data_IF_727120370898
#
_entry.id   IF_727120370898
#
_cell.length_a   1.000
_cell.length_b   1.000
_cell.length_c   1.000
_cell.angle_alpha   90.00
_cell.angle_beta   90.00
_cell.angle_gamma   90.00
#
_symmetry.space_group_name_H-M   'P 1'
#
loop_
_entity.id
_entity.type
_entity.pdbx_description
1 polymer ?
#
# COMPACT_ATOMS: atom_id res chain seq x y z
N UNK A 1 3.74 -33.51 -8.02
CA UNK A 1 4.55 -32.81 -8.75
C UNK A 1 3.89 -31.39 -7.75
N UNK A 2 5.20 -30.67 -7.29
CA UNK A 2 4.88 -29.71 -6.51
C UNK A 2 4.86 -28.33 -8.15
N UNK A 3 4.24 -27.50 -8.24
CA UNK A 3 4.34 -26.52 -9.25
C UNK A 3 5.68 -25.77 -8.46
N UNK A 4 6.54 -25.58 -9.07
CA UNK A 4 8.33 -25.23 -8.98
C UNK A 4 8.16 -23.76 -8.47
N UNK A 5 8.44 -23.26 -6.91
CA UNK A 5 8.32 -21.79 -6.23
C UNK A 5 9.07 -20.97 -7.43
N UNK A 6 8.23 -19.85 -7.88
CA UNK A 6 8.76 -19.16 -9.01
C UNK A 6 10.51 -18.27 -7.86
N UNK A 7 11.23 -18.26 -8.97
CA UNK A 7 12.41 -18.03 -8.77
C UNK A 7 12.39 -16.73 -8.26
N UNK A 8 12.83 -16.26 -7.08
CA UNK A 8 12.79 -15.08 -6.15
C UNK A 8 13.58 -13.94 -7.57
N UNK A 9 14.72 -14.05 -8.10
CA UNK A 9 15.18 -13.56 -8.88
C UNK A 9 14.82 -13.11 -10.22
N UNK A 10 13.75 -13.81 -10.44
CA UNK A 10 13.36 -13.97 -12.09
C UNK A 10 11.74 -12.42 -11.74
N UNK A 11 11.08 -12.21 -10.52
CA UNK A 11 10.36 -10.80 -10.39
C UNK A 11 10.96 -9.55 -10.82
N UNK A 12 10.25 -9.22 -11.73
CA UNK A 12 11.02 -7.71 -12.18
C UNK A 12 9.88 -6.99 -11.42
N UNK A 13 10.89 -5.59 -11.16
CA UNK A 13 10.09 -4.63 -11.30
C UNK A 13 9.28 -3.85 -12.02
N UNK A 14 8.66 -3.83 -12.01
CA UNK A 14 7.29 -3.14 -13.11
C UNK A 14 7.45 -2.02 -12.83
N UNK A 15 7.39 -1.73 -11.99
CA UNK A 15 6.69 0.22 -11.43
C UNK A 15 8.02 1.05 -12.01
N UNK A 16 9.36 0.21 -11.81
CA UNK A 16 10.43 1.17 -12.66
C UNK A 16 10.56 2.52 -12.29
N UNK A 17 10.17 3.47 -10.62
CA UNK A 17 10.20 4.67 -10.51
C UNK A 17 8.75 5.48 -11.41
N UNK A 18 8.53 5.05 -12.66
CA UNK A 18 7.65 5.67 -13.33
C UNK A 18 6.18 5.49 -12.62
N UNK A 19 5.35 6.69 -11.68
CA UNK A 19 4.33 6.81 -11.30
C UNK A 19 3.71 7.40 -12.18
N UNK A 20 4.00 8.21 -12.81
CA UNK A 20 3.08 9.59 -13.71
C UNK A 20 2.46 8.74 -14.69
N UNK A 21 1.87 9.19 -15.53
CA UNK A 21 0.62 8.83 -16.86
C UNK A 21 -0.11 7.41 -16.86
N UNK A 22 -0.14 7.11 -15.40
CA UNK A 22 -1.00 5.66 -15.23
C UNK A 22 -2.61 6.18 -15.10
N UNK A 23 -3.27 5.32 -15.52
CA UNK A 23 -4.65 5.15 -14.47
C UNK A 23 -4.74 5.25 -13.02
N UNK A 24 -5.50 6.04 -12.64
CA UNK A 24 -5.74 5.63 -11.00
C UNK A 24 -6.37 4.32 -11.11
N UNK A 25 -5.56 3.79 -10.06
CA UNK A 25 -6.24 2.21 -9.02
C UNK A 25 -5.77 1.16 -9.70
N UNK A 26 -4.78 1.45 -10.89
CA UNK A 26 -4.14 0.12 -11.81
C UNK A 26 -2.64 -0.49 -11.13
N UNK A 27 -2.71 0.56 -10.85
CA UNK A 27 -0.96 0.26 -9.56
C UNK A 27 -0.90 0.59 -8.43
N UNK A 28 -0.92 -0.46 -7.31
CA UNK A 28 -0.79 -0.71 -6.00
C UNK A 28 0.19 -0.85 -5.28
N UNK A 29 0.86 -0.16 -4.41
CA UNK A 29 1.90 -0.38 -3.51
C UNK A 29 1.82 -0.41 -2.10
N UNK A 30 2.52 -1.37 -1.56
CA UNK A 30 1.92 -2.25 -0.37
C UNK A 30 3.05 -2.14 0.73
N UNK A 31 3.26 -1.44 1.85
CA UNK A 31 4.23 -1.88 2.88
C UNK A 31 3.63 -1.77 4.24
N UNK A 32 4.46 -2.98 4.89
CA UNK A 32 4.21 -2.31 6.63
C UNK A 32 4.79 -1.84 6.93
N UNK A 33 3.91 -0.95 8.60
CA UNK A 33 4.65 -0.72 9.67
C UNK A 33 4.28 -1.12 10.74
N UNK A 34 4.91 -0.77 11.78
CA UNK A 34 4.65 -1.51 13.23
C UNK A 34 3.95 -0.44 14.31
N UNK A 35 2.92 -0.67 15.12
CA UNK A 35 2.19 0.65 16.06
C UNK A 35 1.88 -0.24 17.32
N UNK A 36 2.63 0.25 18.37
CA UNK A 36 2.59 -0.55 19.97
C UNK A 36 0.54 -0.07 20.46
N UNK A 37 0.38 -1.42 20.63
CA UNK A 37 -0.96 -1.33 21.40
C UNK A 37 -0.58 -2.08 22.48
N UNK A 38 -1.07 -1.30 23.80
CA UNK A 38 -0.98 -1.62 24.85
C UNK A 38 0.54 -2.06 24.97
N UNK A 39 0.75 -3.85 25.60
CA UNK A 39 2.05 -4.27 25.95
C UNK A 39 2.28 -4.53 24.23
N UNK A 40 2.09 -4.90 23.29
CA UNK A 40 2.29 -6.23 22.07
C UNK A 40 2.25 -4.77 21.34
N UNK A 41 3.18 -5.86 19.91
CA UNK A 41 3.09 -4.58 18.85
C UNK A 41 1.85 -5.53 18.33
N UNK A 42 1.23 -4.48 17.18
CA UNK A 42 0.37 -4.63 15.91
C UNK A 42 1.13 -4.45 14.52
N UNK A 43 0.61 -4.55 13.55
CA UNK A 43 1.01 -4.16 12.46
C UNK A 43 -0.26 -3.14 11.27
N UNK A 44 0.29 -2.34 10.58
CA UNK A 44 -0.35 -1.89 9.44
C UNK A 44 -0.06 -2.15 8.28
N UNK A 45 -0.86 -2.81 7.11
CA UNK A 45 -0.84 -2.61 6.58
C UNK A 45 -1.52 -1.48 5.59
N UNK A 46 -0.98 -0.61 4.37
CA UNK A 46 -1.41 0.61 3.64
C UNK A 46 -1.82 -0.22 2.19
N UNK A 47 -2.29 0.09 1.54
CA UNK A 47 -2.23 -0.09 0.00
C UNK A 47 -2.30 0.90 -0.58
N UNK A 48 -1.34 1.75 -1.36
CA UNK A 48 -1.06 2.82 -1.85
C UNK A 48 -1.32 3.03 -3.52
N UNK A 49 -2.14 3.87 -3.73
CA UNK A 49 -2.09 4.39 -5.14
C UNK A 49 -1.14 5.58 -5.34
N UNK A 50 0.18 4.81 -6.05
CA UNK A 50 1.10 5.77 -6.08
C UNK A 50 0.42 7.20 -6.97
N UNK A 51 -0.16 6.73 -8.15
CA UNK A 51 -1.04 8.02 -9.31
C UNK A 51 -1.22 9.11 -8.70
N UNK A 52 -1.83 9.53 -7.45
CA UNK A 52 -2.53 10.21 -6.50
C UNK A 52 -2.25 10.18 -5.17
N UNK A 53 -1.68 9.33 -4.29
CA UNK A 53 -1.05 9.14 -2.97
C UNK A 53 -2.52 8.79 -2.27
N UNK A 54 -3.33 8.41 -3.24
CA UNK A 54 -4.56 7.62 -2.25
C UNK A 54 -4.34 6.64 -1.34
N UNK A 55 -4.61 6.47 -0.11
CA UNK A 55 -4.71 5.04 0.16
C UNK A 55 -6.35 4.52 0.31
N UNK A 56 -6.24 3.37 -1.22
CA UNK A 56 -7.08 2.60 -1.21
C UNK A 56 -7.52 1.29 -0.68
N UNK A 57 -6.73 1.02 0.23
CA UNK A 57 -7.36 -0.18 1.39
C UNK A 57 -6.15 -0.18 2.63
N UNK A 58 -6.33 -0.61 3.66
CA UNK A 58 -5.71 -0.64 4.79
C UNK A 58 -6.26 -1.91 5.61
N UNK A 59 -5.43 -2.28 6.54
CA UNK A 59 -6.14 -3.03 7.74
C UNK A 59 -4.96 -3.13 8.66
N UNK A 60 -4.94 -3.29 10.15
CA UNK A 60 -4.20 -3.67 11.07
C UNK A 60 -4.40 -4.82 11.80
N UNK A 61 -3.68 -5.59 12.25
CA UNK A 61 -3.70 -6.43 13.59
C UNK A 61 -2.17 -7.22 14.11
N UNK A 62 -2.39 -8.52 14.96
CA UNK A 62 -1.47 -8.30 15.64
C UNK A 62 -0.16 -9.21 15.22
N UNK A 63 -0.77 -9.85 13.84
CA UNK A 63 0.60 -10.68 12.51
C UNK A 63 1.14 -10.15 12.24
N UNK A 64 1.86 -10.09 11.68
CA UNK A 64 2.56 -10.32 10.35
C UNK A 64 2.65 -11.36 9.65
N UNK A 65 1.44 -11.37 8.19
CA UNK A 65 1.11 -12.03 7.75
C UNK A 65 0.47 -11.87 6.66
N UNK A 66 0.60 -12.91 5.66
CA UNK A 66 -0.71 -12.99 4.24
C UNK A 66 -2.08 -12.30 4.66
N UNK A 67 -2.51 -13.00 5.34
CA UNK A 67 -4.06 -12.57 6.24
C UNK A 67 -4.25 -11.35 6.31
N UNK A 68 -3.02 -10.12 7.19
CA UNK A 68 -3.20 -8.79 7.17
C UNK A 68 -3.52 -8.25 5.82
N UNK A 69 -2.45 -8.60 4.87
CA UNK A 69 -2.49 -7.70 3.14
C UNK A 69 -3.89 -8.47 2.75
N UNK A 70 -4.44 -10.15 2.98
CA UNK A 70 -5.63 -9.93 2.71
C UNK A 70 -6.58 -8.95 2.67
N UNK A 71 -6.77 -8.83 4.15
CA UNK A 71 -7.35 -8.07 4.58
C UNK A 71 -7.78 -6.69 4.31
N UNK A 72 -6.13 -5.80 3.87
CA UNK A 72 -6.46 -4.46 3.50
C UNK A 72 -7.00 -4.80 1.79
N UNK A 73 -7.13 -5.69 0.71
CA UNK A 73 -7.72 -5.63 -0.02
C UNK A 73 -9.35 -5.89 0.22
N UNK A 74 -9.19 -6.55 1.31
CA UNK A 74 -10.83 -6.49 1.42
C UNK A 74 -11.59 -4.91 1.98
N UNK A 75 -10.86 -4.33 1.86
CA UNK A 75 -11.03 -2.62 2.29
C UNK A 75 -11.16 -2.07 0.60
N UNK A 76 -11.04 -2.61 -0.26
CA UNK A 76 -10.84 -1.79 -1.49
C UNK A 76 -12.45 -1.60 -1.59
N UNK A 77 -12.43 -0.05 -2.34
CA UNK A 77 -13.69 0.72 -2.73
C UNK A 77 -14.92 0.10 -3.68
N UNK A 78 -13.35 -0.46 -5.13
CA UNK A 78 -13.81 -0.78 -6.50
C UNK A 78 -12.96 -1.78 -6.69
N UNK A 79 -13.39 -2.99 -7.43
CA UNK A 79 -13.51 -3.90 -8.05
C UNK A 79 -11.22 -4.48 -7.90
N UNK A 80 -11.35 -5.68 -7.50
CA UNK A 80 -9.57 -5.83 -6.83
C UNK A 80 -9.33 -6.12 -8.29
N UNK A 81 -10.05 -6.95 -9.66
CA UNK A 81 -9.77 -6.82 -11.26
C UNK A 81 -9.13 -5.30 -11.71
N UNK A 82 -9.79 -4.63 -11.12
CA UNK A 82 -9.64 -3.50 -11.65
C UNK A 82 -7.50 -3.14 -11.37
N UNK A 83 -6.94 -3.35 -10.36
CA UNK A 83 -5.71 -3.42 -10.32
C UNK A 83 -4.52 -4.58 -11.42
N UNK A 84 -3.85 -3.90 -12.13
CA UNK A 84 -3.11 -4.47 -12.98
C UNK A 84 -1.73 -5.14 -12.33
N UNK A 85 -0.95 -4.04 -11.27
CA UNK A 85 -0.11 -4.36 -10.83
C UNK A 85 0.24 -4.50 -9.18
N UNK A 86 0.72 -4.99 -8.57
CA UNK A 86 0.92 -5.01 -7.11
C UNK A 86 2.33 -5.04 -6.57
N UNK A 87 2.56 -4.12 -6.35
CA UNK A 87 4.22 -3.68 -5.66
C UNK A 87 4.70 -3.85 -4.44
N UNK A 88 5.27 -4.51 -4.17
CA UNK A 88 6.04 -4.50 -2.37
C UNK A 88 7.50 -4.63 -2.41
N UNK A 89 7.81 -4.65 -1.26
CA UNK A 89 9.37 -5.37 -0.89
C UNK A 89 8.79 -6.91 -0.90
N UNK A 90 10.61 -7.45 -0.71
CA UNK A 90 10.35 -9.27 -0.51
C UNK A 90 9.76 -9.54 1.21
N UNK A 91 9.29 -9.25 1.50
CA UNK A 91 9.08 -9.73 2.70
C UNK A 91 7.90 -10.42 2.81
N UNK A 92 8.24 -11.51 3.71
CA UNK A 92 7.32 -12.95 3.83
C UNK A 92 5.90 -12.60 3.90
N UNK A 93 5.50 -11.46 4.14
CA UNK A 93 3.63 -11.00 4.68
C UNK A 93 3.20 -11.02 2.85
N UNK A 94 3.93 -10.49 1.78
CA UNK A 94 3.55 -10.19 0.30
C UNK A 94 4.09 -11.40 -0.08
N UNK A 95 5.85 -12.18 -0.16
CA UNK A 95 5.87 -13.04 -0.76
C UNK A 95 5.85 -14.56 -0.43
N UNK A 96 4.35 -15.08 -0.66
CA UNK A 96 4.00 -16.31 0.10
C UNK A 96 2.83 -16.61 -0.89
N UNK A 97 2.82 -18.25 -0.89
CA UNK A 97 1.71 -18.85 -2.15
C UNK A 97 0.29 -18.33 -1.87
N UNK A 98 -0.31 -17.80 -0.46
CA UNK A 98 -1.70 -17.13 -0.79
C UNK A 98 -1.86 -16.12 -1.37
N UNK A 99 -0.43 -15.11 -1.35
CA UNK A 99 -0.77 -13.81 -2.09
C UNK A 99 -0.69 -14.12 -3.06
N UNK A 100 0.51 -15.06 -3.98
CA UNK A 100 0.95 -15.67 -5.42
C UNK A 100 -1.27 -15.97 -5.81
N UNK A 101 -1.83 -17.11 -4.87
CA UNK A 101 -2.54 -17.82 -5.44
C UNK A 101 -3.88 -16.29 -6.04
N UNK A 102 -3.71 -15.65 -4.82
CA UNK A 102 -4.76 -14.18 -5.01
C UNK A 102 -4.48 -13.66 -6.44
N UNK A 103 -3.25 -12.87 -6.12
CA UNK A 103 -2.95 -12.10 -7.47
C UNK A 103 -3.30 -12.95 -9.08
N UNK A 104 -2.95 -14.11 -8.68
CA UNK A 104 -3.18 -15.17 -10.34
C UNK A 104 -4.58 -15.12 -10.58
N UNK A 105 -5.01 -15.53 -9.23
CA UNK A 105 -7.03 -15.57 -9.42
C UNK A 105 -7.41 -14.42 -10.01
N UNK A 106 -6.76 -12.91 -9.92
CA UNK A 106 -7.30 -11.88 -10.26
C UNK A 106 -6.74 -11.36 -11.63
N UNK A 107 -5.72 -12.19 -12.12
CA UNK A 107 -4.68 -11.08 -12.81
C UNK A 107 -4.03 -10.05 -12.67
N UNK A 108 -3.57 -10.44 -11.63
CA UNK A 108 -2.55 -9.03 -10.96
C UNK A 108 -1.12 -9.54 -10.98
N UNK A 109 -0.41 -8.81 -11.81
CA UNK A 109 0.88 -8.85 -12.33
C UNK A 109 1.47 -8.09 -10.55
N UNK A 110 2.75 -9.36 -9.99
CA UNK A 110 3.37 -8.67 -8.80
C UNK A 110 4.73 -8.27 -9.50
N UNK A 111 5.08 -6.98 -8.56
CA UNK A 111 6.14 -6.36 -8.66
C UNK A 111 7.25 -6.09 -7.72
N UNK A 112 8.25 -6.63 -7.76
CA UNK A 112 8.81 -6.44 -6.63
C UNK A 112 10.16 -5.56 -6.45
N UNK A 113 10.19 -4.30 -5.56
CA UNK A 113 11.58 -3.51 -5.23
C UNK A 113 12.75 -4.28 -5.85
N UNK A 114 14.10 -3.47 -6.04
CA UNK A 114 15.04 -4.25 -6.51
C UNK A 114 16.12 -4.51 -5.22
N UNK A 115 16.56 -5.35 -4.88
CA UNK A 115 17.43 -5.62 -3.75
C UNK A 115 18.09 -4.88 -3.02
N UNK A 116 18.18 -3.76 -1.81
CA UNK A 116 18.62 -2.68 -2.05
C UNK A 116 18.88 -1.42 -2.61
N UNK A 117 17.45 -1.49 -3.33
CA UNK A 117 16.69 0.10 -3.58
C UNK A 117 15.83 0.66 -2.86
N UNK A 118 16.11 1.45 -2.44
CA UNK A 118 15.32 2.35 -1.39
C UNK A 118 14.32 3.06 -2.00
N UNK A 119 14.66 3.78 -3.21
CA UNK A 119 13.74 4.36 -4.35
C UNK A 119 12.48 4.05 -4.88
N UNK A 120 12.98 2.50 -4.77
CA UNK A 120 11.77 2.15 -5.43
C UNK A 120 10.27 2.03 -4.84
N UNK A 121 10.50 1.84 -2.88
CA UNK A 121 9.19 2.11 -2.50
C UNK A 121 9.07 3.34 -1.72
N UNK A 122 9.68 4.41 -2.34
CA UNK A 122 9.73 6.37 -1.79
C UNK A 122 7.98 6.42 -1.15
N UNK A 123 7.73 6.07 -2.00
CA UNK A 123 5.44 6.47 -1.73
C UNK A 123 5.18 5.86 -0.60
N UNK A 124 5.57 4.35 -0.43
CA UNK A 124 5.55 3.58 0.74
C UNK A 124 5.88 4.07 2.28
N UNK A 125 7.02 4.19 2.13
CA UNK A 125 8.22 5.14 3.10
C UNK A 125 7.65 6.22 3.27
N UNK A 126 6.89 7.07 2.72
CA UNK A 126 6.66 8.44 2.93
C UNK A 126 5.32 8.31 3.06
N UNK A 127 4.32 7.63 3.11
CA UNK A 127 3.42 7.42 3.40
C UNK A 127 3.33 6.84 4.59
N UNK A 128 4.29 5.54 5.33
CA UNK A 128 4.29 5.60 6.37
C UNK A 128 5.07 6.55 7.35
N UNK A 129 5.70 6.86 7.24
CA UNK A 129 6.17 8.19 8.50
C UNK A 129 5.47 9.33 8.21
N UNK A 130 4.56 9.58 7.42
CA UNK A 130 3.37 10.43 7.32
C UNK A 130 2.27 9.71 8.70
N UNK A 131 1.69 8.70 8.48
CA UNK A 131 0.74 7.68 9.21
C UNK A 131 1.45 7.51 10.90
N UNK A 132 2.85 7.62 10.52
CA UNK A 132 3.54 7.32 12.06
C UNK A 132 3.45 8.60 12.84
N UNK A 133 3.89 10.47 11.88
CA UNK A 133 3.54 11.34 12.49
C UNK A 133 2.59 12.40 13.04
N UNK A 134 1.19 11.34 11.98
CA UNK A 134 -0.33 11.91 12.12
C UNK A 134 -1.19 11.00 13.02
N UNK A 135 -0.42 9.69 13.22
CA UNK A 135 -1.81 8.59 14.16
C UNK A 135 -0.92 8.27 14.85
N UNK A 136 0.73 7.40 14.91
CA UNK A 136 0.74 6.75 15.53
C UNK A 136 1.81 6.98 17.24
N UNK A 137 2.59 8.07 16.71
CA UNK A 137 3.20 8.81 17.79
C UNK A 137 2.34 10.22 18.17
N UNK A 138 0.49 10.50 17.88
CA UNK A 138 0.03 11.25 18.51
C UNK A 138 -1.28 10.60 19.20
N UNK A 139 -1.62 9.13 19.49
CA UNK A 139 -2.28 8.55 19.69
C UNK A 139 -1.95 7.34 20.39
N UNK A 140 -2.09 6.46 21.39
CA UNK A 140 -2.19 5.70 22.02
C UNK A 140 -3.29 4.43 22.18
N UNK A 141 -2.74 3.04 21.69
CA UNK A 141 -4.51 2.38 21.65
C UNK A 141 -4.21 1.18 22.38
N UNK A 142 -5.38 0.85 22.98
CA UNK A 142 -5.12 0.35 24.01
C UNK A 142 -5.68 -1.24 23.80
N UNK A 143 -6.08 -1.44 22.28
CA UNK A 143 -6.62 -2.50 21.98
C UNK A 143 -6.25 -2.58 20.32
N UNK A 144 -6.27 -3.77 19.56
CA UNK A 144 -5.97 -3.43 18.15
C UNK A 144 -7.72 -2.94 17.69
N UNK A 145 -8.40 -3.13 18.38
CA UNK A 145 -9.89 -2.67 17.60
C UNK A 145 -10.19 -1.37 17.58
N UNK A 146 -9.68 -0.41 18.68
CA UNK A 146 -9.27 0.97 18.68
C UNK A 146 -8.06 1.20 17.60
N UNK A 147 -7.02 0.43 17.68
CA UNK A 147 -6.41 0.72 16.26
C UNK A 147 -7.16 0.68 14.67
N UNK A 148 -8.11 -0.13 14.60
CA UNK A 148 -8.27 -0.17 13.19
C UNK A 148 -9.56 1.16 13.19
N UNK A 149 -10.57 1.51 14.21
CA UNK A 149 -11.40 2.67 14.08
C UNK A 149 -10.22 3.39 13.91
N UNK A 150 -9.57 4.16 14.50
CA UNK A 150 -8.37 5.18 14.04
C UNK A 150 -7.62 5.40 13.09
N UNK A 151 -7.32 4.45 12.81
CA UNK A 151 -6.75 4.12 11.16
C UNK A 151 -7.78 4.49 10.36
N UNK A 152 -9.01 3.86 10.00
CA UNK A 152 -10.11 4.28 9.40
C UNK A 152 -10.46 5.54 9.30
N UNK A 153 -10.73 6.57 10.47
CA UNK A 153 -10.73 7.78 10.79
C UNK A 153 -9.46 8.53 9.88
N UNK A 154 -8.38 8.13 10.28
CA UNK A 154 -7.03 8.43 9.76
C UNK A 154 -7.03 8.51 8.11
N UNK A 155 -7.25 7.38 7.64
CA UNK A 155 -7.46 7.17 5.93
C UNK A 155 -8.20 8.08 5.29
N UNK A 156 -9.41 8.02 6.03
CA UNK A 156 -10.69 8.65 5.69
C UNK A 156 -10.28 10.70 5.19
N UNK A 157 -9.67 10.94 6.25
CA UNK A 157 -8.88 12.03 6.60
C UNK A 157 -7.92 12.90 5.65
N UNK A 158 -6.69 11.46 5.64
CA UNK A 158 -5.77 11.67 4.68
C UNK A 158 -6.43 11.44 2.86
N UNK A 159 -7.11 10.61 2.50
CA UNK A 159 -7.57 11.13 1.61
C UNK A 159 -8.33 12.09 0.43
N UNK A 160 -9.52 12.23 1.75
CA UNK A 160 -10.43 13.90 1.52
C UNK A 160 -9.96 15.10 1.83
N UNK A 161 -8.93 15.09 2.67
CA UNK A 161 -8.56 16.86 3.58
C UNK A 161 -7.63 16.92 3.44
N UNK A 162 -6.49 15.70 3.29
CA UNK A 162 -5.01 16.11 3.80
C UNK A 162 -4.72 16.69 2.02
N UNK A 163 -4.14 17.83 2.20
CA UNK A 163 -3.13 18.46 1.00
C UNK A 163 -1.92 17.82 0.74
N UNK A 164 -1.68 17.59 -0.48
CA UNK A 164 0.07 17.46 -0.80
C UNK A 164 0.35 18.22 -2.29
N UNK A 165 1.92 18.75 -2.36
CA UNK A 165 1.97 19.60 -2.72
C UNK A 165 2.53 19.05 -3.87
N UNK A 166 2.72 17.67 -3.75
CA UNK A 166 2.89 16.92 -5.17
C UNK A 166 1.61 16.89 -6.22
N UNK A 167 0.35 16.91 -5.52
CA UNK A 167 -0.95 16.90 -5.96
C UNK A 167 -1.36 18.67 -6.09
N UNK A 168 -0.33 19.78 -6.27
CA UNK A 168 -1.05 20.89 -6.47
C UNK A 168 -1.62 21.58 -5.18
N UNK A 169 -1.46 20.95 -3.93
CA UNK A 169 -1.97 21.15 -2.92
C UNK A 169 -3.57 20.45 -2.89
N UNK A 170 -3.63 19.57 -3.82
CA UNK A 170 -5.52 18.97 -3.86
C UNK A 170 -4.99 17.81 -2.93
N UNK A 171 -6.08 17.30 -2.16
CA UNK A 171 -5.94 15.97 -1.41
C UNK A 171 -6.14 14.58 -2.64
N UNK A 172 -5.97 13.10 -2.15
CA UNK A 172 -5.79 12.37 -3.29
C UNK A 172 -7.17 12.43 -3.62
N UNK A 173 -8.32 12.17 -3.31
CA UNK A 173 -9.72 11.97 -4.02
C UNK A 173 -10.02 13.62 -4.43
N UNK A 174 -9.76 14.65 -4.36
CA UNK A 174 -10.09 15.75 -5.00
C UNK A 174 -8.86 15.21 -6.42
N UNK A 175 -7.76 15.33 -6.38
CA UNK A 175 -6.76 14.87 -7.44
C UNK A 175 -7.10 14.37 -8.45
N UNK A 176 -7.93 12.98 -8.21
CA UNK A 176 -8.59 11.69 -8.79
C UNK A 176 -9.80 12.06 -9.55
N UNK A 177 -10.87 12.75 -8.78
CA UNK A 177 -11.59 13.41 -8.80
C UNK A 177 -11.92 14.55 -10.24
N UNK A 178 -10.90 15.41 -10.11
CA UNK A 178 -10.46 16.39 -11.09
C UNK A 178 -9.92 15.84 -12.83
N UNK A 179 -9.57 14.57 -12.70
CA UNK A 179 -8.93 13.48 -13.53
C UNK A 179 -7.43 14.18 -13.91
N UNK A 180 -6.62 14.42 -12.58
CA UNK A 180 -5.46 14.47 -13.42
C UNK A 180 -4.42 13.52 -13.07
N UNK A 181 -3.72 13.65 -13.90
CA UNK A 181 -2.25 12.87 -13.55
C UNK A 181 -1.15 13.76 -13.08
N UNK A 182 0.08 12.94 -12.13
CA UNK A 182 1.46 12.99 -12.28
C UNK A 182 2.25 13.01 -13.50
N UNK A 183 3.07 13.92 -13.89
CA UNK A 183 3.82 14.53 -15.02
C UNK A 183 4.95 12.86 -14.64
N UNK A 184 4.86 12.65 -16.26
CA UNK A 184 6.31 11.67 -16.11
C UNK A 184 7.35 11.91 -15.07
N UNK A 185 8.01 11.05 -14.82
CA UNK A 185 9.32 11.54 -13.79
C UNK A 185 10.09 11.12 -15.53
N UNK A 186 10.98 12.29 -15.40
CA UNK A 186 11.79 12.78 -16.73
C UNK A 186 13.07 11.74 -16.02
N UNK A 187 13.45 11.00 -16.83
CA UNK A 187 14.62 10.19 -16.89
C UNK A 187 15.91 10.94 -16.35
#
# INVERSE_FOLDING_TARGET
MHPGAVNEADVPNVVARGFGGRAPRTHICSDLTYVRVGASWNYVCLLVDPCNREIVGHSAGPRKDARLVKSAFATLSFPISDIEVFHTDRGSEFDNAEIDLMLEAFGIERSLSAKGCPYDNAVDESTNRILKAGLVHRETFGTTRELRAKLSDYVHRCNNFRIHSTLGYMSPVEFRKAGLSLPESSK
#
